data_IF_590470157541
#
_entry.id   IF_590470157541
#
_cell.length_a   1.000
_cell.length_b   1.000
_cell.length_c   1.000
_cell.angle_alpha   90.00
_cell.angle_beta   90.00
_cell.angle_gamma   90.00
#
_symmetry.space_group_name_H-M   'P 1'
#
loop_
_entity.id
_entity.type
_entity.pdbx_description
1 polymer ?
#
# COMPACT_ATOMS: atom_id res chain seq x y z
N UNK A 1 -24.07 1.97 22.40
CA UNK A 1 -24.62 3.91 23.19
C UNK A 1 -23.35 4.45 22.76
N UNK A 2 -23.59 5.28 21.12
CA UNK A 2 -23.09 6.23 21.18
C UNK A 2 -23.96 7.62 21.52
N UNK A 3 -23.52 8.88 22.49
CA UNK A 3 -24.71 9.81 22.82
C UNK A 3 -25.27 10.74 21.37
N UNK A 4 -26.31 10.13 20.73
CA UNK A 4 -27.00 11.67 19.91
C UNK A 4 -27.27 12.58 20.53
N UNK A 5 -26.50 13.90 20.03
CA UNK A 5 -26.68 15.51 20.28
C UNK A 5 -28.13 15.55 19.16
N UNK A 6 -28.81 15.82 20.11
CA UNK A 6 -30.44 16.28 19.42
C UNK A 6 -30.09 17.79 18.85
N UNK A 7 -30.53 17.71 17.64
CA UNK A 7 -30.19 19.44 17.22
C UNK A 7 -31.69 19.12 16.82
N UNK A 8 -32.25 20.81 17.51
CA UNK A 8 -33.64 21.67 16.96
C UNK A 8 -34.45 21.30 15.31
N UNK A 9 -35.48 21.41 15.20
CA UNK A 9 -36.01 22.12 14.21
C UNK A 9 -36.15 23.78 14.44
N UNK A 10 -35.46 24.44 13.62
CA UNK A 10 -35.39 25.69 12.60
C UNK A 10 -36.25 25.87 11.24
N UNK A 11 -37.49 25.44 11.33
CA UNK A 11 -38.24 26.21 10.20
C UNK A 11 -37.77 27.50 9.53
N UNK A 12 -37.06 28.25 8.72
CA UNK A 12 -37.01 29.28 8.15
C UNK A 12 -37.44 29.05 6.58
N UNK A 13 -38.51 29.81 6.14
CA UNK A 13 -38.94 30.05 4.92
C UNK A 13 -38.15 31.16 4.40
N UNK A 14 -37.72 30.92 3.40
CA UNK A 14 -36.98 32.62 2.40
C UNK A 14 -37.05 31.75 1.15
N UNK A 15 -38.08 32.55 -0.09
CA UNK A 15 -38.14 32.09 -1.12
C UNK A 15 -37.15 34.07 -1.70
N UNK A 16 -36.15 33.76 -2.16
CA UNK A 16 -35.75 34.73 -3.27
C UNK A 16 -34.82 34.37 -4.67
N UNK A 17 -34.86 35.33 -5.48
CA UNK A 17 -34.50 34.83 -6.84
C UNK A 17 -33.21 35.05 -7.05
N UNK A 18 -32.27 34.40 -8.62
CA UNK A 18 -30.91 34.19 -8.77
C UNK A 18 -30.88 35.77 -9.10
N UNK A 19 -29.35 36.01 -9.19
CA UNK A 19 -28.85 36.83 -10.00
C UNK A 19 -27.28 36.76 -9.68
N UNK A 20 -26.13 36.55 -10.34
CA UNK A 20 -24.57 37.65 -10.75
C UNK A 20 -23.60 37.14 -9.36
N UNK A 21 -22.59 36.52 -10.38
CA UNK A 21 -21.56 36.77 -10.63
C UNK A 21 -20.62 37.44 -9.38
N UNK A 22 -20.19 35.84 -8.45
CA UNK A 22 -18.92 35.99 -7.85
C UNK A 22 -17.94 35.52 -8.70
N UNK A 23 -16.85 36.31 -9.16
CA UNK A 23 -15.41 36.04 -9.30
C UNK A 23 -14.71 35.03 -8.14
N UNK A 24 -14.58 34.20 -8.18
CA UNK A 24 -13.37 33.58 -6.98
C UNK A 24 -13.22 32.29 -8.65
N UNK A 25 -11.27 32.11 -8.71
CA UNK A 25 -10.80 30.52 -9.13
C UNK A 25 -11.16 29.87 -8.23
N UNK A 26 -12.17 29.15 -7.70
CA UNK A 26 -12.87 27.98 -6.73
C UNK A 26 -11.72 26.93 -7.34
N UNK A 27 -10.67 26.26 -7.14
CA UNK A 27 -10.06 25.55 -6.99
C UNK A 27 -10.94 24.22 -7.32
N UNK A 28 -12.18 23.78 -8.04
CA UNK A 28 -13.42 23.03 -7.77
C UNK A 28 -12.49 21.85 -7.19
N UNK A 29 -12.69 21.37 -5.86
CA UNK A 29 -12.52 20.38 -5.49
C UNK A 29 -12.40 19.30 -6.11
N UNK A 30 -11.76 18.56 -6.31
CA UNK A 30 -11.95 17.07 -7.10
C UNK A 30 -12.89 16.73 -6.63
N UNK A 31 -13.91 16.26 -7.81
CA UNK A 31 -15.11 15.54 -7.69
C UNK A 31 -14.63 14.73 -6.55
N UNK A 32 -16.16 13.98 -5.75
CA UNK A 32 -16.24 12.66 -5.17
C UNK A 32 -15.25 11.79 -6.16
N UNK A 33 -15.97 11.43 -7.27
CA UNK A 33 -15.53 10.19 -8.11
C UNK A 33 -13.95 10.27 -8.11
N UNK A 34 -13.14 11.35 -8.74
CA UNK A 34 -11.99 11.51 -8.84
C UNK A 34 -10.97 11.51 -7.57
N UNK A 35 -11.67 12.04 -6.57
CA UNK A 35 -10.71 12.11 -5.20
C UNK A 35 -10.40 10.26 -5.01
N UNK A 36 -11.85 10.03 -4.97
CA UNK A 36 -11.71 8.28 -4.45
C UNK A 36 -10.51 7.76 -5.85
N UNK A 37 -10.69 7.58 -7.10
CA UNK A 37 -9.73 7.55 -7.49
C UNK A 37 -8.39 7.46 -7.67
N UNK A 38 -8.37 8.34 -7.32
CA UNK A 38 -6.82 8.76 -7.15
C UNK A 38 -6.51 8.12 -5.92
N UNK A 39 -7.18 8.20 -4.61
CA UNK A 39 -6.87 7.40 -3.48
C UNK A 39 -6.62 5.74 -4.03
N UNK A 40 -7.39 5.19 -5.07
CA UNK A 40 -7.13 3.97 -5.31
C UNK A 40 -5.69 3.75 -6.09
N UNK A 41 -5.64 4.65 -6.64
CA UNK A 41 -4.41 4.76 -7.73
C UNK A 41 -3.08 4.92 -6.80
N UNK A 42 -2.92 5.72 -5.90
CA UNK A 42 -1.93 5.51 -4.83
C UNK A 42 -1.66 4.62 -4.06
N UNK A 43 -3.00 3.98 -3.48
CA UNK A 43 -3.12 2.47 -3.17
C UNK A 43 -2.45 1.47 -3.76
N UNK A 44 -3.06 1.65 -4.96
CA UNK A 44 -2.35 1.06 -6.18
C UNK A 44 -1.10 0.93 -6.42
N UNK A 45 -0.10 2.48 -6.20
CA UNK A 45 1.39 2.31 -6.63
C UNK A 45 1.92 2.04 -5.61
N UNK A 46 1.51 2.15 -4.36
CA UNK A 46 2.34 1.72 -3.17
C UNK A 46 2.72 0.27 -2.44
N UNK A 47 1.90 -0.55 -3.19
CA UNK A 47 2.02 -2.07 -3.34
C UNK A 47 2.92 -2.69 -4.58
N UNK A 48 3.13 -2.39 -5.67
CA UNK A 48 4.01 -2.20 -6.96
C UNK A 48 5.41 -1.56 -6.12
N UNK A 49 6.08 -0.70 -4.94
CA UNK A 49 7.24 -0.11 -5.24
C UNK A 49 7.84 -1.48 -3.84
N UNK A 50 6.35 -1.64 -2.74
CA UNK A 50 6.89 -2.14 -1.99
C UNK A 50 7.90 -3.82 -2.24
N UNK A 51 6.95 -4.54 -3.77
CA UNK A 51 7.61 -5.64 -4.35
C UNK A 51 8.97 -5.17 -4.35
N UNK A 52 9.16 -4.28 -5.19
CA UNK A 52 10.72 -3.72 -6.04
C UNK A 52 11.23 -3.67 -5.39
N UNK A 53 11.30 -3.18 -3.68
CA UNK A 53 12.08 -2.34 -2.62
C UNK A 53 12.35 -3.67 -1.99
N UNK A 54 11.50 -4.47 -1.74
CA UNK A 54 11.77 -5.84 -0.87
C UNK A 54 12.78 -6.63 -1.89
N UNK A 55 12.69 -6.94 -3.57
CA UNK A 55 13.97 -7.38 -4.41
C UNK A 55 14.98 -6.86 -4.34
N UNK A 56 15.31 -5.45 -4.14
CA UNK A 56 16.31 -5.43 -4.31
C UNK A 56 16.68 -5.25 -2.99
N UNK A 57 16.49 -5.18 -1.87
CA UNK A 57 16.89 -5.24 -0.38
C UNK A 57 17.20 -6.63 -0.31
N UNK A 58 16.78 -7.46 -0.59
CA UNK A 58 17.62 -8.89 -0.74
C UNK A 58 18.84 -9.05 -2.10
N UNK A 59 18.97 -8.61 -3.23
CA UNK A 59 19.78 -8.02 -3.86
C UNK A 59 20.97 -7.79 -3.22
N UNK A 60 20.66 -6.26 -2.58
CA UNK A 60 22.32 -5.62 -2.02
C UNK A 60 22.73 -6.67 -0.40
N UNK A 61 21.44 -6.95 -0.06
CA UNK A 61 21.85 -7.58 1.20
C UNK A 61 22.64 -9.28 0.83
N UNK A 62 22.14 -10.01 -0.30
CA UNK A 62 22.95 -10.75 -0.79
C UNK A 62 24.53 -10.15 -1.20
N UNK A 63 24.84 -9.40 -1.59
CA UNK A 63 25.70 -8.77 -1.82
C UNK A 63 26.95 -8.66 -0.47
N UNK A 64 26.03 -8.06 -0.11
CA UNK A 64 26.93 -7.65 1.09
C UNK A 64 27.21 -9.35 2.10
N UNK A 65 26.55 -9.88 2.03
CA UNK A 65 26.97 -11.30 2.88
C UNK A 65 28.07 -12.28 1.90
N UNK A 66 27.98 -12.13 0.76
CA UNK A 66 29.38 -12.41 -0.70
C UNK A 66 30.13 -11.80 -0.08
N UNK A 67 30.20 -10.19 -0.02
CA UNK A 67 31.73 -10.19 0.33
C UNK A 67 32.72 -10.02 1.78
N UNK A 68 30.97 -9.74 2.94
CA UNK A 68 32.03 -10.02 3.91
C UNK A 68 32.34 -11.42 3.95
N UNK A 69 31.36 -13.06 3.54
CA UNK A 69 32.01 -14.55 3.40
C UNK A 69 32.93 -14.42 2.57
N UNK A 70 33.76 -13.56 1.50
CA UNK A 70 34.77 -13.57 1.10
C UNK A 70 35.73 -13.43 1.90
N UNK A 71 35.79 -12.32 2.76
CA UNK A 71 36.93 -11.78 3.41
C UNK A 71 36.81 -12.29 5.11
N UNK A 72 36.06 -13.68 5.09
CA UNK A 72 35.68 -14.49 6.27
C UNK A 72 37.00 -14.59 7.55
N UNK A 73 38.03 -14.57 6.94
CA UNK A 73 39.42 -14.35 7.76
C UNK A 73 40.14 -13.28 8.54
N UNK A 74 39.50 -12.57 7.20
CA UNK A 74 40.06 -11.02 8.61
C UNK A 74 38.65 -10.12 8.91
N UNK A 75 37.52 -10.76 9.26
CA UNK A 75 36.17 -10.58 9.61
C UNK A 75 36.51 -10.01 11.00
N UNK A 76 35.76 -8.88 11.83
CA UNK A 76 35.67 -8.56 12.91
C UNK A 76 34.53 -9.73 13.70
N UNK A 77 34.52 -9.10 14.85
CA UNK A 77 33.61 -9.91 15.61
C UNK A 77 31.82 -9.31 15.29
N UNK A 78 32.16 -7.52 14.69
CA UNK A 78 30.84 -7.06 14.74
C UNK A 78 30.35 -7.10 13.19
N UNK A 79 31.00 -8.08 11.98
CA UNK A 79 30.99 -8.18 10.58
C UNK A 79 30.78 -9.82 10.68
N UNK A 80 30.91 -10.27 11.95
CA UNK A 80 30.17 -11.96 12.00
C UNK A 80 28.63 -11.59 12.69
N UNK A 81 28.52 -10.30 13.28
CA UNK A 81 26.87 -10.38 13.72
C UNK A 81 26.39 -9.94 12.60
N UNK A 82 26.36 -8.86 11.93
CA UNK A 82 25.68 -8.16 10.89
C UNK A 82 26.19 -9.24 9.75
N UNK A 83 27.17 -10.25 9.85
CA UNK A 83 26.79 -11.80 8.52
C UNK A 83 25.72 -12.22 8.92
N UNK A 84 25.30 -12.64 10.00
CA UNK A 84 23.89 -13.40 11.11
C UNK A 84 22.69 -12.34 10.94
N UNK A 85 22.80 -11.42 11.26
CA UNK A 85 21.28 -10.62 11.31
C UNK A 85 21.06 -10.38 9.61
N UNK A 86 22.20 -10.07 9.01
CA UNK A 86 21.49 -10.54 7.61
C UNK A 86 21.25 -11.19 6.50
N UNK A 87 21.70 -12.19 7.07
CA UNK A 87 21.28 -13.85 6.80
C UNK A 87 20.00 -13.82 7.10
N UNK A 88 19.67 -13.69 8.70
CA UNK A 88 18.15 -13.68 9.17
C UNK A 88 17.36 -13.07 8.26
N UNK A 89 17.61 -11.97 7.60
CA UNK A 89 16.89 -10.58 7.20
C UNK A 89 16.14 -11.02 5.95
N UNK A 90 17.68 -12.01 5.20
CA UNK A 90 16.68 -12.52 4.00
C UNK A 90 16.55 -13.44 4.21
N UNK A 91 16.47 -14.51 4.38
CA UNK A 91 15.38 -15.39 4.85
C UNK A 91 13.74 -15.68 4.96
N UNK A 92 13.76 -14.43 6.02
CA UNK A 92 12.34 -13.88 6.90
C UNK A 92 11.97 -13.27 5.45
N UNK A 93 12.95 -12.24 4.63
CA UNK A 93 12.08 -11.21 3.67
C UNK A 93 11.95 -12.59 2.17
N UNK A 94 12.63 -12.94 2.08
CA UNK A 94 11.94 -14.23 1.05
C UNK A 94 11.12 -14.85 1.34
N UNK A 95 10.69 -15.82 2.64
CA UNK A 95 9.35 -16.25 3.43
C UNK A 95 8.65 -15.33 3.52
N UNK A 96 8.26 -13.93 3.41
CA UNK A 96 7.10 -13.25 3.40
C UNK A 96 6.83 -13.14 2.02
N UNK A 97 7.54 -12.59 0.95
CA UNK A 97 7.28 -12.67 -0.05
C UNK A 97 6.81 -13.84 -0.67
N UNK A 98 7.22 -14.86 -0.29
CA UNK A 98 6.74 -16.44 -1.20
C UNK A 98 5.14 -16.50 -0.59
N UNK A 99 5.09 -16.69 0.67
CA UNK A 99 3.54 -16.52 1.48
C UNK A 99 2.88 -15.08 0.70
N UNK A 100 3.47 -13.70 0.27
CA UNK A 100 2.69 -13.13 -0.37
C UNK A 100 2.25 -13.57 -1.78
N UNK A 101 3.11 -14.00 -2.60
CA UNK A 101 3.05 -14.76 -3.91
C UNK A 101 1.55 -15.61 -4.06
N UNK A 102 1.87 -16.87 -3.15
CA UNK A 102 1.05 -17.79 -2.48
C UNK A 102 -0.28 -17.00 -2.83
N UNK A 103 -1.05 -16.34 -1.67
CA UNK A 103 -2.05 -15.39 -1.35
C UNK A 103 -2.99 -15.18 -2.24
N UNK A 104 -1.87 -14.27 -3.39
CA UNK A 104 -2.29 -13.48 -4.51
C UNK A 104 -2.78 -14.75 -5.38
N UNK A 105 -2.11 -15.67 -5.68
CA UNK A 105 -2.29 -16.65 -6.41
C UNK A 105 -3.60 -17.42 -6.31
N UNK A 106 -3.69 -17.75 -4.96
CA UNK A 106 -5.01 -18.50 -4.61
C UNK A 106 -6.28 -17.39 -4.37
N UNK A 107 -5.77 -16.04 -4.05
CA UNK A 107 -7.05 -15.46 -4.83
C UNK A 107 -7.31 -15.00 -6.26
N UNK A 108 -6.43 -15.14 -6.99
CA UNK A 108 -6.99 -14.98 -8.60
C UNK A 108 -7.51 -16.40 -8.60
N UNK A 109 -7.18 -17.49 -8.59
CA UNK A 109 -7.81 -18.41 -8.96
C UNK A 109 -8.63 -19.25 -8.23
N UNK A 110 -9.37 -18.50 -6.81
CA UNK A 110 -10.94 -18.11 -6.30
C UNK A 110 -11.90 -17.38 -7.44
N UNK A 111 -11.43 -16.05 -7.74
CA UNK A 111 -11.84 -15.28 -8.74
C UNK A 111 -12.18 -15.57 -10.11
N UNK A 112 -11.66 -16.39 -10.61
CA UNK A 112 -11.88 -16.97 -11.82
C UNK A 112 -12.50 -18.06 -11.58
N UNK A 113 -12.73 -18.94 -10.85
CA UNK A 113 -13.60 -20.04 -10.27
C UNK A 113 -15.15 -19.15 -10.55
N UNK A 114 -14.97 -17.81 -8.98
CA UNK A 114 -16.43 -17.64 -9.24
C UNK A 114 -16.81 -17.02 -10.33
N UNK A 115 -16.31 -16.36 -11.29
CA UNK A 115 -16.97 -15.90 -12.47
C UNK A 115 -17.43 -17.01 -13.49
N UNK A 116 -16.75 -18.20 -13.59
CA UNK A 116 -17.18 -19.59 -14.12
C UNK A 116 -18.62 -19.76 -14.02
N UNK A 117 -18.83 -19.63 -12.71
CA UNK A 117 -20.20 -19.88 -11.93
C UNK A 117 -21.28 -18.70 -12.23
N UNK A 118 -21.06 -18.04 -12.30
CA UNK A 118 -21.96 -16.71 -12.43
C UNK A 118 -22.39 -16.89 -14.06
N UNK A 119 -21.49 -17.38 -14.94
CA UNK A 119 -21.52 -17.65 -16.61
C UNK A 119 -22.91 -18.77 -16.98
N UNK A 120 -22.90 -19.62 -15.46
CA UNK A 120 -23.74 -20.58 -16.40
C UNK A 120 -25.11 -20.38 -15.14
#
# INVERSE_FOLDING_TARGET
MYLIQKNKEVKENSKQNPSQNLVESQKKSPTAAYAMFMHREELRRRKIHVSRVSATKIHLTSELIAKTKKNIRQCSFEDLEILARETLFRKNLQRHLYYRRMQIHQYMINKKKQQAKEKK
#
